data_IF_213388516878
#
_entry.id   IF_213388516878
#
_cell.length_a   1.000
_cell.length_b   1.000
_cell.length_c   1.000
_cell.angle_alpha   90.00
_cell.angle_beta   90.00
_cell.angle_gamma   90.00
#
_symmetry.space_group_name_H-M   'P 1'
#
loop_
_entity.id
_entity.type
_entity.pdbx_description
1 polymer ?
#
# COMPACT_ATOMS: atom_id res chain seq x y z
N UNK A 1 -2.00 6.58 -1.34
CA UNK A 1 -2.19 7.34 -0.09
C UNK A 1 -1.96 8.62 0.58
N UNK A 2 -2.51 9.46 1.41
CA UNK A 2 -2.20 10.20 1.79
C UNK A 2 -1.23 9.97 2.75
N UNK A 3 -0.25 11.50 3.01
CA UNK A 3 0.74 11.38 4.19
C UNK A 3 0.26 11.15 5.31
N UNK A 4 -0.99 11.77 5.80
CA UNK A 4 -1.77 11.23 7.36
C UNK A 4 -2.66 9.77 7.48
N UNK A 5 -2.71 9.40 6.37
CA UNK A 5 -2.99 7.74 6.08
C UNK A 5 -1.77 7.10 6.60
N UNK A 6 -0.83 7.01 5.84
CA UNK A 6 0.35 6.26 6.22
C UNK A 6 0.63 6.51 7.76
N UNK A 7 1.01 7.85 8.61
CA UNK A 7 1.57 7.77 9.78
C UNK A 7 0.29 7.66 10.47
N UNK A 8 -0.83 7.13 10.67
CA UNK A 8 -1.93 6.47 11.06
C UNK A 8 -1.42 4.82 10.95
N UNK A 9 -1.07 4.45 9.88
CA UNK A 9 -0.90 2.77 9.59
C UNK A 9 0.22 2.44 10.54
N UNK A 10 1.00 3.17 10.44
CA UNK A 10 2.76 2.84 11.12
C UNK A 10 2.17 3.42 12.34
N UNK A 11 1.25 3.98 13.20
CA UNK A 11 1.16 4.29 14.29
C UNK A 11 0.35 2.90 14.93
N UNK A 12 -0.66 2.30 14.33
CA UNK A 12 -1.04 1.44 14.29
C UNK A 12 -0.44 0.25 14.61
N UNK A 13 0.97 0.06 13.08
CA UNK A 13 1.83 -1.19 13.10
C UNK A 13 2.56 -1.33 14.76
N UNK A 14 3.02 0.15 15.54
CA UNK A 14 4.34 0.48 16.12
C UNK A 14 3.48 -0.20 17.59
N UNK A 15 1.81 0.08 17.67
CA UNK A 15 1.20 -0.51 19.13
C UNK A 15 0.91 -1.88 18.61
N UNK A 16 0.32 -2.53 17.41
CA UNK A 16 0.03 -3.63 17.57
C UNK A 16 1.15 -4.90 17.74
N UNK A 17 2.26 -4.41 16.84
CA UNK A 17 3.35 -5.50 16.87
C UNK A 17 3.74 -6.12 18.29
N UNK A 18 4.55 -5.08 19.84
CA UNK A 18 4.76 -4.98 20.69
C UNK A 18 3.48 -5.75 21.42
N UNK A 19 2.02 -5.47 21.10
CA UNK A 19 0.74 -6.42 21.77
C UNK A 19 1.21 -7.47 21.45
N UNK A 20 1.30 -8.23 20.34
CA UNK A 20 1.12 -9.09 20.03
C UNK A 20 2.67 -9.85 20.71
N UNK A 21 3.81 -9.36 20.50
CA UNK A 21 4.71 -10.13 21.28
C UNK A 21 4.84 -10.00 22.70
N UNK A 22 4.20 -9.38 23.19
CA UNK A 22 3.94 -9.64 25.16
C UNK A 22 2.89 -10.59 25.16
N UNK A 23 1.83 -10.91 23.79
CA UNK A 23 0.99 -11.66 24.30
C UNK A 23 1.81 -13.49 23.93
N UNK A 24 2.60 -13.23 23.16
CA UNK A 24 3.64 -14.80 23.12
C UNK A 24 4.23 -14.75 24.07
N UNK A 25 4.93 -13.66 24.57
CA UNK A 25 5.71 -14.06 25.33
C UNK A 25 4.85 -14.46 27.10
N UNK A 26 4.02 -13.75 27.32
CA UNK A 26 3.15 -14.00 28.32
C UNK A 26 2.74 -15.47 28.44
N UNK A 27 2.35 -16.30 27.41
CA UNK A 27 2.05 -17.03 26.47
C UNK A 27 3.38 -18.28 27.02
N UNK A 28 4.41 -17.72 26.99
CA UNK A 28 6.20 -18.54 27.01
C UNK A 28 6.36 -18.41 28.16
N UNK A 29 5.89 -17.38 29.23
CA UNK A 29 6.16 -17.47 30.73
C UNK A 29 4.80 -18.33 31.81
N UNK A 30 3.53 -18.58 30.91
CA UNK A 30 2.53 -18.96 30.95
C UNK A 30 1.92 -18.61 32.08
N UNK A 31 1.80 -17.16 31.70
CA UNK A 31 1.22 -16.29 32.81
C UNK A 31 -0.33 -15.73 32.22
N UNK A 32 -1.21 -16.93 31.29
CA UNK A 32 -2.23 -16.79 30.69
C UNK A 32 -3.18 -17.47 31.41
N UNK A 33 -4.25 -16.63 31.73
CA UNK A 33 -5.55 -17.23 32.71
C UNK A 33 -6.04 -18.55 32.48
N UNK A 34 -6.05 -19.43 33.80
CA UNK A 34 -6.33 -20.77 32.47
C UNK A 34 -7.64 -20.42 32.23
N UNK A 35 -8.86 -19.62 32.58
CA UNK A 35 -9.74 -20.00 32.02
C UNK A 35 -9.74 -19.92 30.34
N UNK A 36 -8.83 -19.19 29.87
CA UNK A 36 -8.48 -19.22 28.10
C UNK A 36 -8.62 -20.65 27.92
N UNK A 37 -8.12 -21.57 28.39
CA UNK A 37 -8.41 -23.22 27.80
C UNK A 37 -9.51 -23.61 28.33
N UNK A 38 -10.44 -23.22 28.32
CA UNK A 38 -11.71 -23.53 28.53
C UNK A 38 -12.27 -23.04 27.43
N UNK A 39 -12.15 -22.37 26.62
CA UNK A 39 -12.67 -22.32 25.44
C UNK A 39 -12.48 -23.16 24.00
N UNK A 40 -12.80 -24.02 23.26
CA UNK A 40 -12.23 -24.80 22.52
C UNK A 40 -11.48 -24.27 20.89
N UNK A 41 -10.49 -24.68 20.83
CA UNK A 41 -9.49 -23.85 19.74
C UNK A 41 -9.23 -22.62 19.75
N UNK A 42 -9.60 -21.89 21.27
CA UNK A 42 -8.95 -20.56 21.43
C UNK A 42 -7.60 -20.24 20.97
N UNK A 43 -6.83 -21.45 21.13
CA UNK A 43 -5.07 -21.20 20.66
C UNK A 43 -5.11 -20.50 19.35
N UNK A 44 -5.49 -21.90 18.41
CA UNK A 44 -5.39 -21.58 16.88
C UNK A 44 -6.75 -20.00 16.18
N UNK A 45 -7.85 -19.83 17.07
CA UNK A 45 -8.67 -18.91 16.72
C UNK A 45 -7.42 -17.09 16.79
N UNK A 46 -6.91 -17.49 18.09
CA UNK A 46 -5.61 -16.13 18.92
C UNK A 46 -4.56 -16.23 17.43
N UNK A 47 -4.46 -17.26 16.83
CA UNK A 47 -2.92 -17.40 16.12
C UNK A 47 -3.60 -17.24 14.51
N UNK A 48 -5.26 -16.96 14.06
CA UNK A 48 -5.82 -16.82 12.82
C UNK A 48 -5.64 -15.72 12.85
N UNK A 49 -6.37 -15.16 14.13
CA UNK A 49 -6.70 -13.57 14.13
C UNK A 49 -5.58 -12.76 14.40
N UNK A 50 -4.68 -12.90 15.46
CA UNK A 50 -3.80 -12.23 16.02
C UNK A 50 -2.55 -12.10 14.74
N UNK A 51 -1.87 -12.73 13.61
CA UNK A 51 -1.27 -13.27 13.12
C UNK A 51 -1.55 -12.33 11.96
N UNK A 52 -3.06 -13.01 11.37
CA UNK A 52 -3.41 -12.18 10.22
C UNK A 52 -3.78 -11.39 10.14
N UNK A 53 -4.13 -10.43 11.44
CA UNK A 53 -4.37 -8.92 11.68
C UNK A 53 -3.13 -8.53 10.93
N UNK A 54 -2.11 -8.93 12.66
CA UNK A 54 -0.56 -8.53 11.50
C UNK A 54 -0.32 -8.10 10.20
N UNK A 55 -0.27 -9.13 9.72
CA UNK A 55 -0.54 -9.45 8.69
C UNK A 55 -0.85 -8.16 7.43
N UNK A 56 -1.92 -7.91 7.46
CA UNK A 56 -2.64 -6.57 7.44
C UNK A 56 -2.59 -5.33 7.44
N UNK A 57 -2.12 -5.27 8.84
CA UNK A 57 -1.30 -4.01 9.05
C UNK A 57 -0.31 -3.52 8.99
N UNK A 58 0.45 -4.81 9.08
CA UNK A 58 2.08 -4.39 8.68
C UNK A 58 2.13 -3.96 6.62
N UNK A 59 1.12 -5.18 5.83
CA UNK A 59 1.15 -4.58 4.76
C UNK A 59 0.48 -3.24 4.34
N UNK A 60 -0.09 -2.86 5.16
CA UNK A 60 -0.63 -1.13 5.17
C UNK A 60 0.53 -0.57 5.54
N UNK A 61 1.22 -0.36 6.93
CA UNK A 61 2.02 -0.08 7.31
C UNK A 61 3.44 0.41 6.01
N UNK A 62 3.67 -0.59 5.60
CA UNK A 62 4.62 -0.89 4.24
C UNK A 62 3.82 -0.69 2.98
N UNK A 63 2.28 0.84 3.03
CA UNK A 63 2.13 0.96 1.58
C UNK A 63 1.52 0.43 0.80
N UNK A 64 1.55 -1.04 0.77
CA UNK A 64 0.96 -2.18 0.34
C UNK A 64 2.41 -2.62 -0.93
N UNK A 65 3.62 -2.61 -0.46
CA UNK A 65 4.32 -2.93 -0.92
C UNK A 65 4.80 -3.76 -1.82
N UNK A 66 4.28 -4.40 -2.65
CA UNK A 66 4.51 -5.44 -3.60
C UNK A 66 6.29 -5.85 -4.39
N UNK A 67 6.87 -6.97 -3.85
CA UNK A 67 8.03 -7.30 -4.93
C UNK A 67 7.49 -8.38 -6.25
N UNK A 68 8.75 -8.05 -7.49
CA UNK A 68 7.81 -8.77 -8.25
C UNK A 68 9.41 -9.92 -8.19
N UNK A 69 8.70 -11.31 -7.98
CA UNK A 69 9.54 -12.90 -8.02
C UNK A 69 8.93 -13.55 -9.39
N UNK A 70 9.78 -13.55 -10.07
CA UNK A 70 9.65 -14.57 -11.36
C UNK A 70 8.20 -14.16 -11.79
N UNK A 71 7.95 -12.80 -12.06
CA UNK A 71 7.03 -12.11 -12.85
C UNK A 71 5.36 -12.08 -11.91
N UNK A 72 5.72 -12.81 -10.39
CA UNK A 72 4.58 -12.82 -9.64
C UNK A 72 4.70 -11.61 -8.85
N UNK A 73 3.69 -10.82 -8.56
CA UNK A 73 3.84 -9.57 -7.50
C UNK A 73 3.19 -9.83 -5.61
N UNK A 74 4.32 -10.49 -5.18
CA UNK A 74 3.93 -10.86 -4.03
C UNK A 74 4.21 -9.79 -3.14
N UNK A 75 3.05 -10.16 -2.23
CA UNK A 75 3.37 -8.94 -1.13
C UNK A 75 4.16 -8.90 0.00
N UNK A 76 5.02 -7.91 0.19
CA UNK A 76 6.06 -7.81 1.12
C UNK A 76 5.56 -8.39 2.50
N UNK A 77 4.41 -7.14 3.00
CA UNK A 77 3.70 -7.14 4.56
C UNK A 77 3.65 -8.94 4.74
N UNK A 78 2.34 -9.16 4.10
CA UNK A 78 1.71 -10.63 4.59
C UNK A 78 2.73 -11.90 4.37
N UNK A 79 4.14 -11.55 3.75
CA UNK A 79 5.11 -12.70 3.41
C UNK A 79 5.95 -12.55 4.51
N UNK A 80 6.36 -11.17 4.94
CA UNK A 80 7.10 -11.16 6.24
C UNK A 80 6.58 -11.59 7.43
N UNK A 81 4.95 -11.36 7.95
CA UNK A 81 4.61 -12.14 8.91
C UNK A 81 4.62 -13.33 8.59
N UNK A 82 3.96 -13.91 7.57
CA UNK A 82 3.94 -15.39 7.38
C UNK A 82 5.18 -16.06 7.08
N UNK A 83 6.50 -15.76 6.85
CA UNK A 83 7.85 -15.84 7.30
C UNK A 83 8.02 -16.37 8.79
N UNK A 84 7.70 -15.12 9.55
CA UNK A 84 7.93 -14.92 11.46
C UNK A 84 6.97 -16.06 11.99
N UNK A 85 5.86 -16.24 11.65
CA UNK A 85 5.20 -16.97 12.11
C UNK A 85 5.45 -18.17 11.83
N UNK A 86 6.01 -19.03 10.85
CA UNK A 86 6.60 -19.88 10.71
C UNK A 86 7.98 -20.49 11.16
N UNK A 87 9.27 -19.46 11.76
CA UNK A 87 10.04 -19.08 12.19
C UNK A 87 9.73 -19.69 14.21
N UNK A 88 8.82 -18.60 14.13
CA UNK A 88 7.96 -18.92 15.80
C UNK A 88 7.42 -19.99 15.95
N UNK A 89 7.09 -20.95 14.76
CA UNK A 89 6.69 -22.14 15.32
C UNK A 89 7.77 -23.27 15.13
N UNK A 90 8.63 -23.22 14.16
CA UNK A 90 9.81 -23.70 13.91
C UNK A 90 10.66 -23.62 15.81
N UNK A 91 10.93 -22.65 15.68
CA UNK A 91 11.63 -22.13 17.38
C UNK A 91 10.77 -22.83 18.66
N UNK A 92 9.44 -23.11 18.29
CA UNK A 92 8.78 -23.41 19.58
C UNK A 92 8.79 -24.96 19.76
N UNK A 93 9.45 -25.94 18.45
CA UNK A 93 9.84 -27.33 18.64
C UNK A 93 11.40 -27.33 19.64
N UNK A 94 11.26 -26.40 19.76
CA UNK A 94 13.21 -26.41 20.96
C UNK A 94 12.50 -25.68 22.42
N UNK A 95 11.87 -25.49 22.50
CA UNK A 95 11.08 -24.77 23.82
C UNK A 95 10.39 -26.07 24.40
N UNK A 96 10.18 -26.27 25.81
CA UNK A 96 9.96 -27.13 26.52
C UNK A 96 8.69 -26.54 27.16
N UNK A 97 8.84 -24.77 26.85
CA UNK A 97 7.26 -24.64 27.40
C UNK A 97 6.31 -24.22 26.63
N UNK A 98 6.44 -24.62 25.08
CA UNK A 98 5.28 -24.39 24.10
C UNK A 98 5.41 -25.42 23.10
N UNK A 99 4.19 -26.05 22.65
CA UNK A 99 4.62 -27.42 21.85
C UNK A 99 4.21 -26.97 20.65
N UNK A 100 4.83 -27.13 19.32
CA UNK A 100 4.77 -26.89 18.16
C UNK A 100 3.44 -27.52 17.51
N UNK A 101 2.27 -27.17 16.65
CA UNK A 101 1.56 -27.61 16.37
C UNK A 101 1.39 -27.13 14.78
N UNK A 102 0.62 -27.31 13.84
CA UNK A 102 0.90 -27.77 12.24
C UNK A 102 -0.21 -27.19 12.14
N UNK A 103 -2.03 -27.32 12.84
CA UNK A 103 -2.88 -26.74 13.14
C UNK A 103 -2.74 -25.26 12.96
N UNK A 104 -2.19 -24.50 14.30
CA UNK A 104 -1.28 -23.11 14.58
C UNK A 104 -0.77 -22.23 13.64
N UNK A 105 0.02 -22.99 12.96
CA UNK A 105 0.75 -22.91 11.47
C UNK A 105 -0.17 -22.48 10.60
N UNK A 106 -0.91 -23.31 10.52
CA UNK A 106 -1.91 -23.37 9.09
C UNK A 106 -2.77 -22.28 9.69
N UNK A 107 -3.41 -21.82 10.93
CA UNK A 107 -4.06 -20.90 11.18
C UNK A 107 -3.50 -19.48 10.84
N UNK A 108 -2.35 -19.69 11.16
CA UNK A 108 -1.45 -18.15 10.85
C UNK A 108 -1.06 -18.12 9.19
N UNK A 109 -0.80 -19.15 8.61
CA UNK A 109 -0.68 -18.93 7.04
C UNK A 109 -2.30 -18.44 6.52
N UNK A 110 -3.26 -19.03 6.73
CA UNK A 110 -4.69 -18.87 6.66
C UNK A 110 -4.92 -17.62 6.98
N UNK A 111 -4.74 -17.21 8.50
CA UNK A 111 -5.46 -15.58 8.51
C UNK A 111 -4.71 -14.72 7.90
N UNK A 112 -3.38 -14.76 7.57
CA UNK A 112 -2.69 -13.89 6.93
C UNK A 112 -3.33 -13.84 5.10
N UNK A 113 -3.33 -14.94 4.94
CA UNK A 113 -4.10 -14.82 3.55
C UNK A 113 -5.13 -14.47 2.84
N UNK A 114 -6.51 -14.63 4.03
CA UNK A 114 -7.74 -14.14 4.49
C UNK A 114 -7.92 -12.54 4.79
N UNK A 115 -6.92 -12.17 5.68
CA UNK A 115 -6.50 -10.40 5.97
C UNK A 115 -6.35 -9.66 4.42
N UNK A 116 -4.78 -10.68 3.77
CA UNK A 116 -4.89 -9.86 2.45
C UNK A 116 -5.48 -10.19 1.32
N UNK A 117 -6.38 -10.74 1.29
CA UNK A 117 -7.32 -10.90 0.63
C UNK A 117 -8.41 -9.73 0.59
N UNK A 118 -8.53 -9.39 2.23
CA UNK A 118 -10.02 -8.47 2.54
C UNK A 118 -8.65 -7.09 2.30
N UNK A 119 -7.86 -6.76 2.12
CA UNK A 119 -7.28 -5.80 2.04
C UNK A 119 -7.34 -5.36 0.82
N UNK A 120 -7.32 -6.66 -0.14
CA UNK A 120 -7.43 -6.20 -1.70
C UNK A 120 -8.51 -6.09 -2.53
N UNK A 121 -9.79 -6.67 -1.62
CA UNK A 121 -11.04 -6.55 -2.18
C UNK A 121 -11.56 -4.71 -1.47
N UNK A 122 -11.14 -4.32 -0.56
CA UNK A 122 -11.34 -3.24 -0.03
C UNK A 122 -10.68 -2.45 -0.76
N UNK A 123 -9.31 -2.96 -1.22
CA UNK A 123 -8.70 -1.96 -2.06
C UNK A 123 -9.39 -1.28 -3.64
N UNK A 124 -9.58 -2.68 -4.11
CA UNK A 124 -10.44 -2.73 -5.37
C UNK A 124 -11.82 -2.22 -5.48
N UNK A 125 -12.28 -1.68 -4.35
CA UNK A 125 -13.78 -1.04 -3.99
C UNK A 125 -13.40 0.31 -4.86
N UNK A 126 -14.29 0.71 -5.93
CA UNK A 126 -14.06 2.21 -6.24
C UNK A 126 -14.65 3.11 -5.31
N UNK A 127 -14.09 3.71 -4.72
CA UNK A 127 -14.58 4.37 -3.48
C UNK A 127 -15.03 6.04 -3.60
N UNK A 128 -15.98 5.91 -4.33
CA UNK A 128 -17.05 7.28 -4.68
C UNK A 128 -16.26 8.51 -5.09
N UNK A 129 -15.67 8.45 -6.38
CA UNK A 129 -15.58 9.58 -7.07
C UNK A 129 -17.24 10.44 -7.04
N UNK A 130 -17.33 11.13 -5.88
CA UNK A 130 -18.59 11.59 -5.81
C UNK A 130 -18.34 13.24 -4.64
N UNK A 131 -17.45 13.74 -5.46
CA UNK A 131 -17.79 15.26 -5.22
C UNK A 131 -16.65 15.97 -6.07
N UNK A 132 -17.62 15.92 -7.88
CA UNK A 132 -17.52 16.68 -8.50
C UNK A 132 -17.72 18.40 -7.38
N UNK A 133 -16.81 18.85 -7.44
CA UNK A 133 -16.36 20.51 -7.98
C UNK A 133 -16.31 20.51 -9.11
N UNK A 134 -17.39 20.46 -10.21
CA UNK A 134 -17.43 20.46 -11.49
C UNK A 134 -19.13 21.18 -11.99
N UNK A 135 -19.52 22.08 -11.14
CA UNK A 135 -20.44 22.92 -12.08
C UNK A 135 -20.24 24.63 -11.76
N UNK A 136 -19.74 25.21 -12.48
CA UNK A 136 -19.75 25.91 -12.99
C UNK A 136 -18.95 26.99 -14.00
N UNK A 137 -18.84 27.21 -15.11
CA UNK A 137 -18.42 28.17 -15.79
C UNK A 137 -18.79 29.07 -15.60
N UNK A 138 -18.32 30.00 -14.62
CA UNK A 138 -18.43 31.61 -14.62
C UNK A 138 -18.31 32.42 -16.61
N UNK A 139 -19.35 32.64 -16.86
CA UNK A 139 -19.19 33.09 -18.06
C UNK A 139 -18.68 34.24 -18.15
N UNK A 140 -18.00 34.40 -19.30
CA UNK A 140 -16.67 35.46 -19.87
C UNK A 140 -17.96 36.47 -19.92
N UNK A 141 -18.14 37.27 -19.38
CA UNK A 141 -18.30 38.58 -19.44
C UNK A 141 -17.23 39.69 -20.44
N UNK A 142 -17.41 40.03 -21.68
CA UNK A 142 -16.86 40.07 -22.55
C UNK A 142 -16.76 41.95 -22.12
N UNK A 143 -16.20 42.92 -22.92
CA UNK A 143 -16.84 44.35 -23.68
C UNK A 143 -15.69 44.71 -22.68
N UNK A 144 -14.86 45.64 -23.32
CA UNK A 144 -13.79 46.68 -22.51
C UNK A 144 -12.64 47.09 -24.09
N UNK A 145 -13.45 47.33 -25.01
CA UNK A 145 -12.55 47.49 -26.35
C UNK A 145 -11.63 48.98 -25.91
N UNK A 146 -10.58 49.13 -25.57
CA UNK A 146 -9.56 50.14 -25.76
C UNK A 146 -8.11 50.21 -27.15
N UNK A 147 -9.00 50.80 -28.01
CA UNK A 147 -7.97 50.91 -29.31
C UNK A 147 -7.44 52.02 -28.78
N UNK A 148 -5.67 52.13 -28.61
CA UNK A 148 -4.89 53.34 -28.81
C UNK A 148 -3.71 53.02 -30.32
N UNK A 149 -3.90 53.31 -30.68
CA UNK A 149 -3.17 54.25 -32.21
C UNK A 149 -2.50 54.95 -31.34
N UNK A 150 -0.98 54.30 -31.07
CA UNK A 150 -0.03 55.38 -31.25
C UNK A 150 1.22 54.73 -31.96
N UNK A 151 1.10 55.69 -33.64
CA UNK A 151 2.72 55.57 -33.97
C UNK A 151 4.03 55.93 -33.33
N UNK A 152 4.82 55.32 -33.77
CA UNK A 152 6.40 56.04 -33.08
C UNK A 152 7.55 54.89 -34.01
N UNK A 153 7.82 55.56 -35.00
CA UNK A 153 9.31 55.06 -35.92
C UNK A 153 10.23 55.28 -34.70
N UNK A 154 11.76 54.17 -35.05
CA UNK A 154 13.01 54.59 -34.67
C UNK A 154 13.59 53.26 -34.25
N UNK A 155 14.06 52.06 -34.88
CA UNK A 155 15.26 52.10 -35.47
C UNK A 155 16.34 52.31 -34.29
N UNK A 156 17.52 50.81 -34.01
CA UNK A 156 18.38 50.68 -34.51
C UNK A 156 19.52 49.69 -33.46
N UNK A 157 19.41 48.89 -34.31
CA UNK A 157 21.03 47.81 -34.34
C UNK A 157 22.09 47.59 -33.08
N UNK A 158 21.84 46.32 -33.23
CA UNK A 158 23.01 45.48 -32.10
C UNK A 158 22.68 44.12 -32.24
N UNK A 159 23.40 43.29 -32.82
CA UNK A 159 24.81 42.20 -32.46
C UNK A 159 24.98 41.35 -31.99
N UNK A 160 24.39 39.97 -32.74
CA UNK A 160 25.90 38.60 -32.61
C UNK A 160 25.32 38.08 -31.13
N UNK A 161 25.26 36.70 -31.60
CA UNK A 161 25.83 35.45 -31.17
C UNK A 161 24.63 34.70 -31.34
N UNK A 162 25.39 33.45 -32.47
CA UNK A 162 26.01 32.08 -32.17
C UNK A 162 25.25 31.23 -30.95
N UNK A 163 25.32 30.06 -31.67
CA UNK A 163 25.18 28.72 -30.86
C UNK A 163 23.68 27.93 -31.55
N UNK A 164 23.98 27.43 -32.46
CA UNK A 164 24.20 25.59 -32.65
C UNK A 164 23.66 24.78 -31.68
N UNK A 165 22.47 23.80 -31.84
CA UNK A 165 22.47 22.70 -32.01
C UNK A 165 20.75 22.22 -32.51
N UNK A 166 20.30 21.62 -33.02
CA UNK A 166 19.98 20.26 -34.05
C UNK A 166 19.02 19.24 -32.99
N UNK A 167 17.81 20.25 -33.25
CA UNK A 167 16.62 18.95 -33.74
C UNK A 167 17.50 17.00 -33.50
N UNK A 168 16.73 16.62 -32.21
CA UNK A 168 16.58 15.18 -32.44
C UNK A 168 14.97 14.95 -32.25
N UNK A 169 14.13 14.18 -33.28
CA UNK A 169 13.58 13.51 -33.80
C UNK A 169 13.50 12.11 -32.81
N UNK A 170 12.80 11.82 -32.24
CA UNK A 170 12.41 11.01 -31.55
C UNK A 170 11.09 9.95 -31.94
N UNK A 171 11.50 9.28 -32.87
CA UNK A 171 10.27 8.60 -34.10
C UNK A 171 9.77 7.63 -32.76
N UNK A 172 8.50 8.10 -32.46
CA UNK A 172 8.04 5.87 -32.05
C UNK A 172 7.76 5.13 -33.34
N UNK A 173 7.90 4.21 -33.12
CA UNK A 173 6.90 3.23 -34.30
C UNK A 173 5.96 2.46 -33.07
N UNK A 174 4.96 2.31 -33.86
CA UNK A 174 3.75 1.32 -33.73
C UNK A 174 2.15 1.59 -33.77
N UNK A 175 1.62 2.13 -34.51
CA UNK A 175 0.08 2.66 -34.29
C UNK A 175 -0.15 1.47 -35.51
N UNK A 176 -0.79 0.62 -35.20
CA UNK A 176 -1.35 -0.61 -35.72
C UNK A 176 -2.52 0.08 -36.53
N UNK A 177 -2.71 -0.05 -37.58
CA UNK A 177 -4.07 0.86 -38.20
C UNK A 177 -5.10 -0.56 -38.26
N UNK A 178 -6.67 -0.13 -37.71
CA UNK A 178 -7.48 -0.69 -37.95
C UNK A 178 -7.97 -0.81 -40.02
N UNK A 179 -8.35 -1.98 -40.17
CA UNK A 179 -8.82 -1.86 -41.79
C UNK A 179 -10.73 -2.43 -41.52
N UNK A 180 -11.03 -1.92 -41.57
CA UNK A 180 -12.41 -2.41 -42.27
C UNK A 180 -12.40 -3.25 -43.73
N UNK A 181 -13.34 -4.44 -43.48
CA UNK A 181 -14.19 -4.72 -44.50
C UNK A 181 -15.68 -5.49 -44.09
#
# INVERSE_FOLDING_TARGET
>A
MGSSQRRRWRFIFAFYVPLIAAIDLCAYLRLLPGWLGSIPYYDTIIHFLGLGFLGYVTHRALDRRASRLLGVALPVGPLLVGALAAADEIMQRFSTARSSNVGDLAANLSGVAVFYLVDRWLAGRPGRAGRSRETSPRPALGSGRKVRLTTGRGARRGRCSRGRRRSARFRRPGARRCRPR
#
